data_IF_342974077403
#
_entry.id   IF_342974077403
#
_cell.length_a   1.000
_cell.length_b   1.000
_cell.length_c   1.000
_cell.angle_alpha   90.00
_cell.angle_beta   90.00
_cell.angle_gamma   90.00
#
_symmetry.space_group_name_H-M   'P 1'
#
loop_
_entity.id
_entity.type
_entity.pdbx_description
1 polymer ?
#
# COMPACT_ATOMS: atom_id res chain seq x y z
N UNK A 1 -28.08 -42.75 -51.27
CA UNK A 1 -29.46 -43.78 -50.66
C UNK A 1 -30.21 -42.88 -49.72
N UNK A 2 -30.92 -42.01 -49.96
CA UNK A 2 -32.21 -42.28 -49.59
C UNK A 2 -32.70 -42.82 -47.95
N UNK A 3 -33.43 -41.99 -47.10
CA UNK A 3 -34.47 -40.97 -47.36
C UNK A 3 -34.66 -40.50 -45.53
N UNK A 4 -35.47 -39.15 -45.90
CA UNK A 4 -36.39 -38.37 -45.31
C UNK A 4 -37.11 -39.52 -44.30
N UNK A 5 -37.79 -38.68 -43.59
CA UNK A 5 -39.04 -38.71 -43.15
C UNK A 5 -39.58 -37.89 -41.45
N UNK A 6 -39.64 -36.83 -41.84
CA UNK A 6 -40.89 -35.76 -40.80
C UNK A 6 -42.15 -35.82 -40.05
N UNK A 7 -42.40 -35.46 -38.90
CA UNK A 7 -44.04 -35.27 -39.11
C UNK A 7 -43.85 -35.11 -37.42
N UNK A 8 -43.78 -33.21 -36.96
CA UNK A 8 -45.23 -32.68 -36.91
C UNK A 8 -46.53 -33.57 -35.37
N UNK A 9 -45.96 -32.10 -34.21
CA UNK A 9 -47.26 -32.05 -33.91
C UNK A 9 -48.05 -31.84 -32.87
N UNK A 10 -48.01 -31.27 -31.85
CA UNK A 10 -48.88 -30.61 -30.78
C UNK A 10 -48.69 -29.94 -29.94
N UNK A 11 -49.45 -28.62 -29.53
CA UNK A 11 -49.92 -27.89 -29.43
C UNK A 11 -50.53 -27.99 -27.60
N UNK A 12 -50.02 -27.07 -26.73
CA UNK A 12 -51.09 -26.25 -25.65
C UNK A 12 -51.52 -27.26 -24.37
N UNK A 13 -50.04 -26.62 -23.10
CA UNK A 13 -51.27 -25.83 -22.40
C UNK A 13 -51.06 -24.87 -21.41
N UNK A 14 -51.53 -23.58 -21.41
CA UNK A 14 -51.30 -22.23 -20.49
C UNK A 14 -51.53 -23.39 -18.75
N UNK A 15 -50.39 -22.43 -17.75
CA UNK A 15 -50.98 -21.72 -16.87
C UNK A 15 -50.27 -21.35 -16.12
N UNK A 16 -51.04 -20.13 -15.82
CA UNK A 16 -50.57 -18.92 -14.89
C UNK A 16 -49.83 -19.35 -13.44
N UNK A 17 -48.42 -18.97 -13.24
CA UNK A 17 -48.46 -18.67 -11.74
C UNK A 17 -47.92 -17.63 -12.22
N UNK A 18 -48.31 -16.49 -11.40
CA UNK A 18 -48.28 -15.19 -10.73
C UNK A 18 -47.07 -15.21 -10.09
N UNK A 19 -46.43 -13.89 -10.32
CA UNK A 19 -45.25 -13.08 -10.14
C UNK A 19 -45.11 -13.21 -8.18
N UNK A 20 -44.35 -13.82 -7.54
CA UNK A 20 -43.49 -13.35 -6.44
C UNK A 20 -41.93 -13.62 -6.83
N UNK A 21 -41.38 -12.70 -7.41
CA UNK A 21 -39.56 -12.83 -7.38
C UNK A 21 -38.83 -11.81 -7.67
N UNK A 22 -39.39 -10.31 -7.41
CA UNK A 22 -38.82 -9.41 -8.11
C UNK A 22 -38.34 -8.36 -6.85
N UNK A 23 -38.36 -8.51 -5.76
CA UNK A 23 -37.73 -8.02 -4.59
C UNK A 23 -36.74 -8.08 -3.94
N UNK A 24 -36.17 -8.89 -4.21
CA UNK A 24 -34.79 -9.44 -3.34
C UNK A 24 -32.95 -8.90 -4.43
N UNK A 25 -33.51 -8.60 -5.46
CA UNK A 25 -32.28 -8.60 -6.54
C UNK A 25 -31.82 -7.04 -6.26
N UNK A 26 -32.81 -5.87 -5.96
CA UNK A 26 -32.35 -4.44 -5.76
C UNK A 26 -31.50 -4.29 -4.37
N UNK A 27 -31.68 -4.71 -3.72
CA UNK A 27 -31.16 -4.30 -2.31
C UNK A 27 -29.67 -4.91 -2.16
N UNK A 28 -29.10 -5.90 -2.95
CA UNK A 28 -27.59 -6.08 -2.82
C UNK A 28 -27.05 -5.54 -3.55
N UNK A 29 -27.62 -4.91 -5.13
CA UNK A 29 -26.73 -3.82 -5.83
C UNK A 29 -26.95 -2.68 -5.79
N UNK A 30 -27.63 -2.15 -4.62
CA UNK A 30 -27.51 -0.61 -3.72
C UNK A 30 -26.63 -0.76 -2.71
N UNK A 31 -26.39 -2.21 -1.79
CA UNK A 31 -25.43 -1.98 -0.92
C UNK A 31 -23.85 -2.05 -1.74
N UNK A 32 -23.80 -2.70 -2.66
CA UNK A 32 -22.69 -2.97 -3.21
C UNK A 32 -21.80 -1.71 -3.97
N UNK A 33 -23.02 -0.97 -4.80
CA UNK A 33 -22.51 0.47 -5.60
C UNK A 33 -22.38 1.35 -4.03
N UNK A 34 -23.03 1.43 -3.05
CA UNK A 34 -22.92 2.18 -1.79
C UNK A 34 -21.40 2.10 -1.43
N UNK A 35 -21.01 0.68 -0.94
CA UNK A 35 -19.85 0.70 -0.59
C UNK A 35 -18.24 0.77 -1.69
N UNK A 36 -18.99 0.65 -2.96
CA UNK A 36 -18.24 0.97 -4.32
C UNK A 36 -17.96 2.41 -4.11
N UNK A 37 -19.05 3.22 -3.86
CA UNK A 37 -19.16 4.98 -3.86
C UNK A 37 -18.44 5.40 -2.68
N UNK A 38 -18.50 4.62 -1.18
CA UNK A 38 -17.44 5.39 -0.16
C UNK A 38 -16.28 5.01 -0.12
N UNK A 39 -16.12 3.69 -0.94
CA UNK A 39 -14.33 3.47 -1.31
C UNK A 39 -13.68 4.07 -1.79
N UNK A 40 -14.15 4.86 -3.36
CA UNK A 40 -13.85 6.08 -4.27
C UNK A 40 -13.53 7.02 -3.79
N UNK A 41 -14.63 7.43 -2.74
CA UNK A 41 -14.41 8.71 -2.31
C UNK A 41 -13.33 8.88 -1.37
N UNK A 42 -13.47 7.92 0.02
CA UNK A 42 -12.43 8.07 0.87
C UNK A 42 -10.84 8.07 -0.35
N UNK A 43 -10.68 7.44 -1.15
CA UNK A 43 -9.54 7.33 -2.02
C UNK A 43 -9.18 8.26 -2.50
N UNK A 44 -10.10 8.93 -3.01
CA UNK A 44 -10.16 10.40 -3.61
C UNK A 44 -9.38 11.12 -2.94
N UNK A 45 -9.84 11.55 -1.73
CA UNK A 45 -9.63 12.07 -0.39
C UNK A 45 -8.04 11.96 0.29
N UNK A 46 -8.09 10.90 0.11
CA UNK A 46 -6.02 10.27 -0.07
C UNK A 46 -5.43 10.44 -1.20
N UNK A 47 -6.04 10.49 -1.75
CA UNK A 47 -4.71 10.89 -3.26
C UNK A 47 -4.27 12.55 -3.20
N UNK A 48 -5.51 13.22 -3.01
CA UNK A 48 -5.09 14.37 -3.24
C UNK A 48 -4.40 15.21 -2.09
N UNK A 49 -4.33 14.62 -0.91
CA UNK A 49 -3.34 15.63 -0.20
C UNK A 49 -1.94 14.57 0.40
N UNK A 50 -1.75 13.53 -0.45
CA UNK A 50 -0.29 12.63 -0.38
C UNK A 50 0.33 12.77 1.44
N UNK A 51 -0.78 12.72 1.82
CA UNK A 51 0.08 12.57 3.50
C UNK A 51 0.96 11.17 4.06
N UNK A 52 1.46 11.29 4.81
CA UNK A 52 2.22 10.31 5.61
C UNK A 52 1.23 9.18 6.03
N UNK A 53 1.54 7.95 6.55
CA UNK A 53 0.83 7.21 7.22
C UNK A 53 0.64 7.88 8.41
N UNK A 54 1.61 8.42 9.08
CA UNK A 54 1.85 8.64 10.70
C UNK A 54 0.73 10.15 10.98
N UNK A 55 0.63 11.00 9.90
CA UNK A 55 -0.34 11.92 10.13
C UNK A 55 -1.66 11.98 9.32
N UNK A 56 -2.17 10.73 8.80
CA UNK A 56 -3.30 10.77 8.17
C UNK A 56 -4.65 10.81 9.36
N UNK A 57 -4.64 10.95 10.43
CA UNK A 57 -5.56 10.71 11.54
C UNK A 57 -6.07 11.84 11.65
N UNK A 58 -6.26 13.14 11.14
CA UNK A 58 -6.76 14.01 11.49
C UNK A 58 -7.73 14.50 10.12
N UNK A 59 -7.54 13.90 9.12
CA UNK A 59 -8.88 14.09 7.95
C UNK A 59 -8.73 15.36 7.01
N UNK A 60 -8.24 16.29 7.17
CA UNK A 60 -8.35 17.77 7.05
C UNK A 60 -6.76 18.01 6.18
N UNK A 61 -5.97 17.56 7.01
CA UNK A 61 -4.61 17.98 6.93
C UNK A 61 -3.38 17.21 7.06
N UNK A 62 -2.29 17.24 6.30
CA UNK A 62 -1.22 16.36 6.83
C UNK A 62 -0.60 17.13 8.04
N UNK A 63 -0.68 18.51 7.76
CA UNK A 63 0.61 19.04 8.81
C UNK A 63 -0.43 18.73 10.42
N UNK A 64 1.10 18.69 11.42
CA UNK A 64 0.71 19.10 12.44
C UNK A 64 0.01 20.48 13.38
N UNK A 65 -0.88 20.32 14.47
CA UNK A 65 -1.04 21.50 15.11
C UNK A 65 -0.27 22.55 15.17
N UNK A 66 0.98 21.83 15.53
CA UNK A 66 2.17 23.44 16.25
C UNK A 66 2.84 23.42 14.42
N UNK A 67 2.76 22.80 13.34
CA UNK A 67 2.94 23.08 12.13
C UNK A 67 2.15 23.89 11.55
N UNK A 68 1.13 24.02 11.90
CA UNK A 68 0.24 24.97 10.94
C UNK A 68 0.15 26.15 12.03
N UNK A 69 0.33 26.21 13.19
CA UNK A 69 0.71 27.45 13.92
C UNK A 69 1.35 27.92 13.60
N UNK A 70 2.72 27.36 13.33
CA UNK A 70 4.31 28.42 13.17
C UNK A 70 4.00 28.50 11.57
N UNK A 71 3.28 27.85 10.95
CA UNK A 71 2.60 28.41 9.42
C UNK A 71 2.30 29.49 9.40
N UNK A 72 0.86 29.50 10.22
CA UNK A 72 0.31 30.99 10.59
C UNK A 72 1.15 32.06 10.76
N UNK A 73 2.06 31.96 12.03
CA UNK A 73 2.92 33.03 12.70
C UNK A 73 3.68 33.59 11.13
N UNK A 74 4.22 32.25 10.52
CA UNK A 74 5.50 33.40 9.24
C UNK A 74 4.33 33.71 8.42
N UNK A 75 3.19 33.39 7.66
CA UNK A 75 2.44 33.94 7.34
C UNK A 75 2.08 35.34 7.78
N UNK A 76 1.41 35.57 9.18
CA UNK A 76 0.98 36.83 9.44
C UNK A 76 2.35 38.10 9.43
N UNK A 77 3.54 37.74 9.73
CA UNK A 77 4.78 38.26 9.58
C UNK A 77 4.71 38.86 8.39
N UNK A 78 4.56 37.65 6.95
CA UNK A 78 4.96 38.62 6.03
C UNK A 78 3.54 39.27 5.36
N UNK A 79 2.70 39.01 5.41
CA UNK A 79 1.28 39.11 5.19
C UNK A 79 0.48 39.82 6.26
N UNK A 80 0.70 40.58 6.97
CA UNK A 80 -0.25 41.78 8.00
C UNK A 80 -1.96 41.92 6.76
N UNK A 81 -2.10 42.49 6.51
CA UNK A 81 -2.98 42.78 5.34
C UNK A 81 -4.06 41.52 5.54
N UNK A 82 -3.67 40.47 5.56
CA UNK A 82 -4.50 39.40 5.81
C UNK A 82 -3.89 38.03 6.66
N UNK A 83 -3.85 38.85 7.64
CA UNK A 83 -3.34 37.98 9.01
C UNK A 83 -4.65 37.03 9.15
N UNK A 84 -4.32 35.87 9.81
CA UNK A 84 -5.18 35.29 10.43
C UNK A 84 -5.10 34.93 11.76
N UNK A 85 -6.38 35.24 12.99
CA UNK A 85 -6.21 35.68 13.87
C UNK A 85 -7.33 34.25 14.70
N UNK A 86 -6.79 33.10 13.92
CA UNK A 86 -6.92 32.44 14.78
C UNK A 86 -6.40 31.28 15.39
N UNK A 87 -6.98 30.94 17.10
CA UNK A 87 -5.96 29.53 17.18
C UNK A 87 -6.61 28.27 17.48
N UNK A 88 -7.87 28.17 16.34
CA UNK A 88 -8.19 26.73 15.49
C UNK A 88 -7.27 26.29 14.68
N UNK A 89 -6.57 25.24 14.97
CA UNK A 89 -5.85 24.11 13.65
C UNK A 89 -6.35 24.53 12.52
N UNK A 90 -7.93 23.82 12.16
CA UNK A 90 -8.93 23.47 11.19
C UNK A 90 -9.23 25.03 10.32
N UNK A 91 -9.57 25.98 11.31
CA UNK A 91 -10.13 27.25 10.74
C UNK A 91 -8.51 27.84 10.49
N UNK A 92 -7.27 27.72 10.98
CA UNK A 92 -5.88 28.13 10.34
C UNK A 92 -5.45 27.71 9.00
N UNK A 93 -5.82 26.43 8.85
CA UNK A 93 -5.87 25.60 7.19
C UNK A 93 -6.58 26.14 6.16
N UNK A 94 -7.85 26.32 7.07
CA UNK A 94 -9.26 26.81 5.75
C UNK A 94 -8.67 28.20 5.27
N UNK A 95 -8.25 28.88 5.90
CA UNK A 95 -7.76 30.52 5.78
C UNK A 95 -6.42 30.27 4.86
N UNK A 96 -5.56 29.55 5.47
CA UNK A 96 -4.19 29.18 4.80
C UNK A 96 -4.41 28.83 3.19
N UNK A 97 -5.87 27.72 3.02
CA UNK A 97 -6.41 27.35 1.79
C UNK A 97 -6.63 28.27 0.72
N UNK A 98 -7.55 29.30 1.26
CA UNK A 98 -8.38 30.19 0.82
C UNK A 98 -6.90 30.93 -0.13
N UNK A 99 -6.17 31.21 1.09
CA UNK A 99 -4.88 32.80 0.82
C UNK A 99 -4.13 32.40 -0.37
N UNK A 100 -3.91 30.45 -0.34
CA UNK A 100 -2.64 29.80 -1.26
C UNK A 100 -3.56 29.86 -2.34
N UNK A 101 -4.65 29.42 -2.78
CA UNK A 101 -5.35 28.72 -3.40
C UNK A 101 -5.12 29.61 -4.74
N UNK A 102 -4.57 30.24 -4.89
CA UNK A 102 -4.11 31.22 -6.56
C UNK A 102 -1.97 30.45 -6.73
N UNK A 103 -1.97 30.10 -5.82
CA UNK A 103 -0.04 29.69 -5.43
C UNK A 103 0.11 28.77 -5.86
N UNK A 104 -0.57 27.51 -4.59
CA UNK A 104 -0.69 26.55 -4.15
C UNK A 104 -2.18 25.59 -3.81
N UNK A 105 -2.24 24.30 -4.61
CA UNK A 105 -3.26 23.59 -4.14
C UNK A 105 -2.96 22.68 -3.43
N UNK A 106 -1.72 22.29 -2.82
CA UNK A 106 -1.28 21.40 -1.90
C UNK A 106 -0.40 21.64 -0.89
N UNK A 107 -1.10 21.48 0.28
CA UNK A 107 0.39 21.60 2.01
C UNK A 107 1.35 21.53 1.69
N UNK A 108 2.17 20.50 1.18
CA UNK A 108 3.46 20.34 0.79
C UNK A 108 3.91 21.58 -0.30
N UNK A 109 3.28 22.54 -0.89
CA UNK A 109 3.99 23.22 -1.93
C UNK A 109 3.95 24.79 -1.15
N UNK A 110 2.72 24.82 0.31
CA UNK A 110 2.74 25.95 0.92
C UNK A 110 4.21 25.94 1.89
N UNK A 111 4.45 24.86 2.27
CA UNK A 111 6.05 24.86 3.04
C UNK A 111 7.19 25.14 2.40
N UNK A 112 7.10 25.24 0.54
CA UNK A 112 8.04 25.90 0.00
C UNK A 112 7.91 27.34 -0.03
N UNK A 113 7.33 28.35 0.14
CA UNK A 113 6.73 29.02 0.07
C UNK A 113 7.74 30.18 0.62
N UNK A 114 8.28 31.21 -0.12
CA UNK A 114 9.35 32.22 0.49
C UNK A 114 9.28 32.75 1.95
N UNK A 115 7.42 32.77 2.03
CA UNK A 115 7.72 33.07 3.52
C UNK A 115 7.78 32.31 4.64
N UNK A 116 8.09 30.83 4.36
CA UNK A 116 8.15 29.74 5.57
C UNK A 116 9.68 29.67 5.17
N UNK A 117 10.97 30.06 4.53
CA UNK A 117 12.14 30.16 4.40
C UNK A 117 12.67 29.30 4.83
N UNK A 118 12.35 27.71 4.65
CA UNK A 118 12.97 26.42 4.87
C UNK A 118 12.82 26.18 6.74
N UNK A 119 11.79 27.03 7.87
CA UNK A 119 11.60 26.82 9.02
C UNK A 119 10.48 25.89 9.03
N UNK A 120 9.73 25.03 8.12
CA UNK A 120 9.06 23.77 8.17
C UNK A 120 9.51 22.60 7.33
N UNK A 121 11.10 22.76 6.86
CA UNK A 121 11.49 21.55 5.89
C UNK A 121 11.48 19.87 6.86
N UNK A 122 11.21 20.35 8.47
CA UNK A 122 11.23 18.59 8.77
C UNK A 122 9.49 18.48 8.59
N UNK A 123 8.58 19.23 8.39
CA UNK A 123 7.42 19.02 8.25
C UNK A 123 7.26 18.02 6.69
N UNK A 124 8.32 18.77 5.65
CA UNK A 124 7.76 17.85 4.74
C UNK A 124 8.30 16.68 4.65
N UNK A 125 9.41 15.68 5.47
CA UNK A 125 9.62 15.00 5.35
C UNK A 125 9.03 13.95 6.28
N UNK A 126 8.37 14.28 7.04
CA UNK A 126 7.28 13.71 8.39
C UNK A 126 5.91 13.56 7.76
N UNK A 127 5.47 14.72 7.82
CA UNK A 127 4.11 14.77 7.33
C UNK A 127 3.20 14.04 5.81
N UNK A 128 4.20 14.31 5.00
CA UNK A 128 3.55 14.01 3.49
C UNK A 128 4.91 12.88 3.27
N UNK A 129 4.36 11.56 1.89
CA UNK A 129 4.86 10.90 1.21
C UNK A 129 5.86 11.19 1.10
N UNK A 130 6.84 10.42 0.45
CA UNK A 130 7.63 10.29 -0.11
C UNK A 130 8.01 10.94 -1.59
N UNK A 131 9.09 11.72 -1.79
CA UNK A 131 9.45 12.76 -2.78
C UNK A 131 9.22 11.51 -3.78
N UNK A 132 8.20 11.71 -5.02
CA UNK A 132 8.41 10.47 -6.02
C UNK A 132 10.04 10.56 -7.17
N UNK A 133 10.52 9.59 -7.33
CA UNK A 133 11.17 9.40 -8.13
C UNK A 133 11.27 10.16 -9.25
N UNK A 134 12.90 11.44 -9.20
CA UNK A 134 13.60 12.27 -10.31
C UNK A 134 12.85 11.68 -11.65
N UNK A 135 13.00 10.22 -12.20
CA UNK A 135 12.65 9.38 -13.46
C UNK A 135 11.51 9.81 -14.11
N UNK A 136 10.83 9.65 -13.23
CA UNK A 136 8.91 9.54 -13.31
C UNK A 136 8.60 11.21 -14.29
N UNK A 137 9.29 11.94 -14.09
CA UNK A 137 9.03 13.62 -15.04
C UNK A 137 9.86 12.75 -16.23
N UNK A 138 10.26 12.15 -16.93
CA UNK A 138 10.88 11.91 -18.04
C UNK A 138 9.36 10.25 -18.74
N UNK A 139 9.49 9.48 -17.63
CA UNK A 139 9.13 8.16 -17.94
C UNK A 139 7.98 7.77 -16.38
N UNK A 140 6.91 8.36 -16.60
CA UNK A 140 5.98 8.23 -15.38
C UNK A 140 5.78 6.37 -15.02
N UNK A 141 5.78 5.84 -15.79
CA UNK A 141 5.86 4.18 -15.67
C UNK A 141 7.57 3.56 -15.22
N UNK A 142 8.35 4.20 -14.54
CA UNK A 142 9.58 4.21 -14.18
C UNK A 142 9.32 2.88 -13.42
N UNK A 143 10.27 2.12 -13.28
CA UNK A 143 10.64 1.31 -12.08
C UNK A 143 10.56 1.65 -10.26
N UNK A 144 10.05 1.21 -9.50
CA UNK A 144 10.80 2.07 -8.08
C UNK A 144 12.16 0.78 -8.03
N UNK A 145 12.71 1.90 -7.75
CA UNK A 145 14.27 1.37 -7.03
C UNK A 145 13.88 1.00 -5.40
N UNK A 146 15.01 0.19 -5.16
CA UNK A 146 15.41 0.14 -3.52
C UNK A 146 15.16 0.87 -2.25
N UNK A 147 15.63 1.73 -2.91
CA UNK A 147 15.60 3.21 -2.13
C UNK A 147 14.14 3.88 -1.78
N UNK A 148 13.53 4.23 -3.08
CA UNK A 148 11.83 4.26 -3.57
C UNK A 148 10.90 3.44 -2.36
N UNK A 149 11.26 1.74 -2.36
CA UNK A 149 10.30 1.24 -1.58
C UNK A 149 10.70 1.30 -0.04
N UNK A 150 11.85 1.35 0.23
CA UNK A 150 12.57 1.90 1.43
C UNK A 150 12.19 3.50 2.52
N UNK A 151 12.03 3.92 1.52
CA UNK A 151 11.48 5.65 1.59
C UNK A 151 10.13 5.30 2.29
N UNK A 152 9.28 4.69 1.55
CA UNK A 152 7.39 4.71 1.92
C UNK A 152 7.51 3.78 3.21
N UNK A 153 8.12 2.71 2.85
CA UNK A 153 8.13 1.56 4.06
C UNK A 153 8.42 2.08 5.78
N UNK A 154 9.58 2.67 5.61
CA UNK A 154 10.15 3.74 6.63
C UNK A 154 8.90 4.22 7.71
N UNK A 155 7.91 5.09 6.41
CA UNK A 155 6.91 5.75 6.88
C UNK A 155 5.82 5.20 7.67
N UNK A 156 5.39 3.95 7.19
CA UNK A 156 4.49 3.10 7.90
C UNK A 156 5.10 1.79 9.08
N UNK A 157 6.20 1.75 9.30
CA UNK A 157 7.02 1.61 10.46
C UNK A 157 6.66 2.33 11.57
N UNK A 158 6.93 3.96 11.02
CA UNK A 158 7.23 4.80 11.67
C UNK A 158 5.65 5.09 12.27
N UNK A 159 4.65 4.95 11.40
CA UNK A 159 3.15 4.98 12.11
C UNK A 159 2.24 3.13 13.08
N UNK A 160 3.18 2.17 12.56
CA UNK A 160 2.68 1.36 12.75
C UNK A 160 3.60 0.20 13.99
N UNK A 161 3.78 1.15 15.32
CA UNK A 161 4.85 0.08 16.13
C UNK A 161 5.35 -1.07 16.35
N UNK A 162 3.60 -2.15 15.70
CA UNK A 162 3.77 -3.25 15.73
C UNK A 162 4.18 -3.88 14.63
N UNK A 163 4.43 -3.24 13.60
CA UNK A 163 4.74 -3.65 12.56
C UNK A 163 6.92 -3.45 12.42
N UNK A 164 7.08 -4.48 11.57
CA UNK A 164 8.73 -4.14 10.94
C UNK A 164 8.75 -4.69 9.59
N UNK A 165 9.83 -3.90 8.58
CA UNK A 165 9.72 -3.81 7.17
C UNK A 165 11.06 -4.40 7.34
N UNK A 166 11.59 -5.40 6.71
CA UNK A 166 12.49 -5.83 6.02
C UNK A 166 12.97 -5.84 4.76
N UNK A 167 13.89 -5.16 4.21
CA UNK A 167 14.15 -5.25 2.83
C UNK A 167 14.27 -3.85 2.18
N UNK A 168 14.00 -3.20 1.29
CA UNK A 168 13.89 -4.65 -0.21
C UNK A 168 15.19 -5.20 -0.34
N UNK A 169 14.84 -6.68 0.17
CA UNK A 169 16.43 -7.55 -0.29
C UNK A 169 16.44 -8.78 -1.51
N UNK A 170 17.55 -8.64 -2.19
CA UNK A 170 17.97 -9.21 -3.33
C UNK A 170 17.47 -10.87 -2.58
N UNK A 171 17.11 -11.70 -3.61
CA UNK A 171 17.08 -13.27 -3.64
C UNK A 171 17.78 -13.87 -2.72
N UNK A 172 19.12 -13.64 -3.33
CA UNK A 172 20.44 -14.07 -2.47
C UNK A 172 20.83 -14.34 -0.61
N UNK A 173 19.77 -13.32 -0.23
CA UNK A 173 20.02 -12.29 0.98
C UNK A 173 21.00 -13.33 2.25
N UNK A 174 20.67 -14.31 1.85
CA UNK A 174 21.64 -15.64 2.88
C UNK A 174 23.27 -15.47 2.21
N UNK A 175 23.38 -15.16 0.89
CA UNK A 175 24.65 -15.68 0.96
C UNK A 175 25.80 -14.84 1.32
N UNK A 176 26.98 -15.74 1.97
CA UNK A 176 27.97 -14.74 2.53
C UNK A 176 28.95 -14.15 1.63
N UNK A 177 29.62 -13.00 2.11
CA UNK A 177 30.64 -12.57 1.14
C UNK A 177 32.00 -12.19 1.75
N UNK A 178 33.14 -11.72 1.55
CA UNK A 178 34.32 -12.49 1.64
C UNK A 178 34.63 -12.36 3.14
N UNK A 179 34.24 -11.59 4.11
CA UNK A 179 34.27 -11.27 5.16
C UNK A 179 33.46 -12.34 6.49
N UNK A 180 32.22 -13.35 5.54
CA UNK A 180 31.45 -14.22 6.33
C UNK A 180 29.93 -13.42 6.82
N UNK A 181 29.93 -11.98 6.06
CA UNK A 181 29.06 -11.20 6.24
C UNK A 181 27.79 -11.74 5.06
N UNK A 182 26.58 -11.82 5.85
CA UNK A 182 25.62 -12.12 4.90
C UNK A 182 25.48 -10.73 3.95
N UNK A 183 24.44 -11.07 2.52
CA UNK A 183 24.34 -9.98 1.49
C UNK A 183 22.84 -9.36 2.01
N UNK A 184 22.05 -9.73 2.92
CA UNK A 184 21.05 -9.02 4.05
C UNK A 184 21.58 -9.60 5.49
N UNK A 185 21.69 -9.01 6.15
CA UNK A 185 22.11 -9.63 7.73
C UNK A 185 20.96 -9.90 8.30
N UNK A 186 19.77 -9.03 7.98
CA UNK A 186 18.49 -8.41 9.22
C UNK A 186 17.33 -10.42 8.33
N UNK A 187 17.94 -10.24 7.72
CA UNK A 187 17.20 -11.86 7.10
C UNK A 187 17.89 -12.62 7.32
N UNK A 188 19.27 -12.70 7.23
CA UNK A 188 20.05 -14.09 7.45
C UNK A 188 20.40 -14.67 8.45
N UNK A 189 20.36 -13.20 9.98
CA UNK A 189 20.11 -13.49 11.16
C UNK A 189 18.48 -13.25 11.99
N UNK A 190 17.68 -13.52 11.28
CA UNK A 190 15.98 -13.23 11.29
C UNK A 190 15.96 -14.22 12.80
N UNK A 191 15.35 -13.62 13.63
CA UNK A 191 14.86 -14.28 14.64
C UNK A 191 13.53 -13.78 15.48
N UNK A 192 12.75 -14.58 15.53
CA UNK A 192 11.26 -14.48 15.61
C UNK A 192 11.19 -14.11 16.84
N UNK A 193 11.54 -14.65 18.09
CA UNK A 193 11.69 -14.31 19.38
C UNK A 193 11.78 -12.71 19.90
N UNK A 194 12.75 -12.42 18.69
CA UNK A 194 13.13 -10.88 19.33
C UNK A 194 12.44 -9.89 18.69
N UNK A 195 11.66 -10.53 17.24
CA UNK A 195 10.87 -9.73 17.18
C UNK A 195 9.67 -9.60 17.99
N UNK A 196 8.65 -10.78 18.34
CA UNK A 196 7.81 -10.89 19.59
C UNK A 196 8.32 -9.92 20.89
N UNK A 197 9.54 -9.77 21.09
CA UNK A 197 10.18 -9.18 22.28
C UNK A 197 10.38 -7.99 22.13
N UNK A 198 10.05 -7.83 20.95
CA UNK A 198 10.02 -5.82 20.50
C UNK A 198 8.61 -5.61 20.23
N UNK A 199 7.87 -6.30 20.14
CA UNK A 199 6.41 -6.01 20.15
C UNK A 199 5.71 -6.17 18.63
N UNK A 200 6.67 -6.35 17.80
CA UNK A 200 6.61 -6.83 16.01
C UNK A 200 5.85 -7.94 16.23
N UNK A 201 4.47 -7.79 15.96
CA UNK A 201 3.65 -8.31 15.47
C UNK A 201 3.14 -8.71 13.80
N UNK A 202 3.78 -7.98 13.36
CA UNK A 202 3.32 -8.41 11.80
C UNK A 202 4.82 -7.95 10.93
N UNK A 203 5.33 -8.35 10.28
CA UNK A 203 6.18 -8.40 9.37
C UNK A 203 6.23 -8.77 7.99
N UNK A 204 6.52 -7.27 7.16
CA UNK A 204 6.55 -7.45 5.73
C UNK A 204 8.10 -6.98 5.42
N UNK A 205 8.23 -8.13 3.95
CA UNK A 205 9.18 -8.87 2.88
C UNK A 205 9.52 -8.07 1.69
N UNK A 206 9.96 -6.57 1.24
CA UNK A 206 10.15 -7.17 -0.09
C UNK A 206 11.36 -7.74 -0.72
N UNK A 207 11.07 -8.68 -1.96
CA UNK A 207 12.66 -9.04 -2.22
C UNK A 207 12.58 -8.68 -3.79
N UNK A 208 13.78 -8.33 -4.15
CA UNK A 208 13.74 -8.10 -5.70
C UNK A 208 14.42 -9.97 -5.99
N UNK A 209 13.66 -10.67 -7.26
CA UNK A 209 13.99 -11.86 -7.87
C UNK A 209 15.75 -12.39 -8.13
N UNK A 210 16.02 -10.81 -8.77
CA UNK A 210 17.97 -10.95 -8.78
C UNK A 210 18.39 -11.05 -7.94
N UNK A 211 19.65 -11.73 -7.43
CA UNK A 211 21.11 -11.48 -6.72
C UNK A 211 21.44 -10.36 -6.91
N UNK A 212 22.31 -9.94 -5.46
CA UNK A 212 22.63 -8.77 -5.15
C UNK A 212 23.83 -7.94 -6.07
N UNK A 213 24.24 -8.74 -7.29
CA UNK A 213 24.99 -8.54 -8.13
C UNK A 213 24.34 -8.06 -9.46
N UNK A 214 23.09 -8.04 -9.53
CA UNK A 214 22.58 -7.68 -10.82
C UNK A 214 21.75 -6.69 -10.38
N UNK A 215 20.92 -5.94 -11.83
CA UNK A 215 20.39 -4.96 -11.97
C UNK A 215 18.86 -4.64 -11.64
N UNK A 216 18.16 -6.18 -10.94
CA UNK A 216 16.95 -6.22 -10.40
C UNK A 216 16.22 -6.42 -11.73
N UNK A 217 15.24 -7.71 -11.44
CA UNK A 217 14.00 -7.94 -12.64
C UNK A 217 12.42 -7.87 -12.11
N UNK A 218 12.24 -8.10 -10.57
CA UNK A 218 11.02 -8.42 -10.47
C UNK A 218 11.14 -8.35 -8.93
N UNK A 219 9.85 -7.52 -8.45
CA UNK A 219 9.97 -6.87 -6.79
C UNK A 219 8.78 -7.85 -6.51
N UNK A 220 8.33 -8.94 -5.42
CA UNK A 220 7.87 -9.54 -4.68
C UNK A 220 7.66 -9.42 -3.12
N UNK A 221 6.40 -10.35 -2.59
CA UNK A 221 6.14 -9.59 -1.13
C UNK A 221 6.16 -10.78 -0.07
N UNK A 222 6.15 -10.65 1.24
CA UNK A 222 6.06 -11.51 1.89
C UNK A 222 5.40 -10.71 3.11
N UNK A 223 4.52 -11.64 3.56
CA UNK A 223 4.32 -10.71 4.94
C UNK A 223 3.73 -11.96 5.85
N UNK A 224 3.88 -11.73 7.13
CA UNK A 224 4.10 -12.82 8.27
C UNK A 224 3.31 -11.73 9.42
N UNK A 225 2.04 -12.62 9.58
CA UNK A 225 1.04 -12.08 10.71
C UNK A 225 1.12 -12.94 12.15
N UNK A 226 1.79 -12.78 13.05
CA UNK A 226 1.96 -13.76 14.60
C UNK A 226 1.17 -13.37 14.79
N UNK A 227 0.28 -12.84 15.13
CA UNK A 227 -1.08 -12.93 15.95
C UNK A 227 -2.24 -13.79 15.12
N UNK A 228 -2.29 -13.43 13.97
CA UNK A 228 -2.83 -14.28 12.81
C UNK A 228 -2.36 -16.00 12.65
N UNK A 229 -1.08 -16.08 13.16
CA UNK A 229 -0.22 -17.05 12.62
C UNK A 229 -0.07 -17.28 11.00
N UNK A 230 -0.06 -16.87 9.92
CA UNK A 230 -0.29 -16.63 8.85
C UNK A 230 0.80 -15.95 7.99
N UNK A 231 1.69 -16.76 7.37
CA UNK A 231 2.52 -16.24 6.31
C UNK A 231 1.84 -16.27 5.07
N UNK A 232 1.78 -15.41 4.36
CA UNK A 232 1.13 -14.95 2.54
C UNK A 232 2.66 -14.23 1.34
N UNK A 233 2.55 -15.30 0.76
CA UNK A 233 3.17 -14.89 -0.53
C UNK A 233 2.56 -14.27 -1.40
N UNK A 234 2.98 -13.10 -2.22
CA UNK A 234 2.65 -12.39 -3.15
C UNK A 234 3.30 -11.86 -4.03
N UNK A 235 3.16 -12.36 -5.12
CA UNK A 235 3.71 -12.09 -6.33
C UNK A 235 2.56 -11.99 -7.54
N UNK A 236 3.10 -10.33 -8.45
CA UNK A 236 1.91 -10.14 -8.72
C UNK A 236 1.87 -10.74 -10.52
N UNK A 237 3.03 -11.02 -11.07
CA UNK A 237 3.05 -12.26 -11.90
C UNK A 237 2.44 -13.28 -11.96
N UNK A 238 1.90 -13.85 -10.57
CA UNK A 238 1.21 -14.79 -10.42
C UNK A 238 2.38 -16.38 -10.03
N UNK A 239 3.40 -15.97 -9.89
CA UNK A 239 4.29 -17.07 -10.63
C UNK A 239 4.14 -17.72 -8.69
N UNK A 240 4.95 -18.91 -8.88
CA UNK A 240 4.97 -19.83 -7.72
C UNK A 240 6.08 -19.41 -6.39
N UNK A 241 6.24 -19.59 -4.97
CA UNK A 241 7.26 -18.63 -4.36
C UNK A 241 8.71 -19.37 -4.77
N UNK A 242 9.45 -18.60 -4.95
CA UNK A 242 11.33 -19.35 -5.12
C UNK A 242 11.69 -19.79 -4.15
N UNK A 243 12.37 -21.14 -3.77
CA UNK A 243 12.86 -22.14 -3.09
C UNK A 243 13.65 -20.94 -2.25
N UNK A 244 14.43 -20.42 -2.72
CA UNK A 244 15.49 -18.95 -1.65
C UNK A 244 14.25 -18.25 -0.72
N UNK A 245 13.12 -18.05 -0.79
CA UNK A 245 11.89 -17.51 -0.03
C UNK A 245 11.23 -18.42 0.92
N UNK A 246 10.97 -19.16 0.04
CA UNK A 246 10.84 -20.58 0.78
C UNK A 246 11.51 -20.87 1.79
N UNK A 247 12.55 -20.99 1.67
CA UNK A 247 13.68 -21.44 2.64
C UNK A 247 13.43 -20.31 4.23
N UNK A 248 13.20 -18.75 3.99
CA UNK A 248 12.74 -18.27 4.92
C UNK A 248 11.88 -18.39 5.84
N UNK A 249 10.25 -19.14 4.50
CA UNK A 249 9.09 -19.28 5.03
C UNK A 249 9.46 -20.00 6.24
N UNK A 250 9.97 -21.21 5.56
CA UNK A 250 10.44 -22.46 6.58
C UNK A 250 11.19 -22.44 8.10
N UNK A 251 11.84 -21.66 7.83
CA UNK A 251 12.96 -20.79 8.92
C UNK A 251 11.66 -20.32 9.89
N UNK A 252 11.28 -19.34 9.73
CA UNK A 252 9.94 -18.40 10.70
C UNK A 252 9.18 -20.30 11.07
N UNK A 253 8.66 -20.60 10.02
CA UNK A 253 7.82 -21.58 10.65
C UNK A 253 8.48 -22.27 11.94
N UNK A 254 9.96 -22.99 11.54
CA UNK A 254 10.62 -23.89 12.75
C UNK A 254 11.08 -22.87 13.81
N UNK A 255 11.33 -21.62 13.60
CA UNK A 255 11.35 -20.21 14.85
C UNK A 255 10.11 -20.30 15.61
N UNK A 256 8.86 -20.47 15.09
CA UNK A 256 7.60 -20.43 15.68
C UNK A 256 7.28 -21.87 16.36
N UNK A 257 7.76 -23.16 16.25
CA UNK A 257 7.41 -24.36 17.13
C UNK A 257 8.43 -24.24 18.17
N UNK A 258 9.83 -23.77 18.12
CA UNK A 258 10.53 -23.44 19.19
C UNK A 258 10.19 -22.52 20.01
N UNK A 259 9.30 -21.64 19.96
CA UNK A 259 8.87 -20.98 20.99
C UNK A 259 8.59 -21.27 22.17
N UNK A 260 9.01 -20.72 23.59
CA UNK A 260 8.25 -20.86 25.40
C UNK A 260 6.80 -21.39 25.03
N UNK A 261 6.00 -20.57 23.92
CA UNK A 261 4.77 -20.81 23.77
C UNK A 261 4.61 -21.02 21.89
N UNK A 262 4.65 -22.46 21.68
CA UNK A 262 4.77 -22.81 20.10
C UNK A 262 3.67 -21.82 19.07
N UNK A 263 3.98 -21.51 18.04
CA UNK A 263 3.05 -20.88 17.06
C UNK A 263 3.20 -21.79 15.71
N UNK A 264 1.75 -22.33 15.36
CA UNK A 264 2.13 -22.92 14.07
C UNK A 264 1.86 -22.50 12.73
N UNK A 265 2.46 -21.44 12.41
CA UNK A 265 2.12 -20.67 10.88
C UNK A 265 1.75 -21.58 10.12
N UNK A 266 0.39 -21.20 9.50
CA UNK A 266 -0.06 -21.19 8.24
C UNK A 266 1.27 -20.15 7.14
N UNK A 267 1.15 -21.59 5.85
CA UNK A 267 2.00 -20.32 4.53
C UNK A 267 0.51 -20.71 3.68
N UNK A 268 0.49 -19.29 2.71
CA UNK A 268 -0.11 -19.38 1.72
C UNK A 268 0.36 -18.38 0.24
N UNK A 269 0.17 -18.30 -0.57
CA UNK A 269 0.64 -17.81 -1.55
C UNK A 269 -0.83 -17.39 -2.91
N UNK A 270 -0.81 -16.38 -3.55
CA UNK A 270 -1.87 -15.74 -4.67
C UNK A 270 -1.38 -16.80 -5.71
N UNK A 271 -0.26 -18.14 -5.92
CA UNK A 271 -0.06 -18.82 -7.31
C UNK A 271 -1.65 -19.78 -7.18
N UNK A 272 -1.59 -19.29 -8.69
CA UNK A 272 -1.32 -19.27 -9.78
C UNK A 272 -2.06 -17.94 -10.24
N UNK A 273 -2.78 -16.93 -9.75
CA UNK A 273 -3.49 -15.91 -9.98
C UNK A 273 -2.40 -15.03 -9.92
N UNK A 274 -2.27 -14.52 -11.41
CA UNK A 274 -1.89 -12.94 -11.94
C UNK A 274 -2.71 -12.23 -12.00
N UNK A 275 -2.19 -10.76 -10.82
CA UNK A 275 -2.65 -9.76 -11.11
C UNK A 275 -2.36 -8.36 -12.11
N UNK A 276 -0.44 -8.56 -12.30
CA UNK A 276 0.39 -7.26 -13.38
C UNK A 276 0.38 -8.12 -14.57
N UNK A 277 -0.03 -7.64 -15.62
CA UNK A 277 -0.18 -7.93 -17.00
C UNK A 277 1.01 -7.25 -17.78
N UNK A 278 1.04 -6.28 -17.19
CA UNK A 278 2.25 -4.92 -17.58
C UNK A 278 3.79 -5.33 -17.06
N UNK A 279 4.32 -4.88 -17.22
CA UNK A 279 6.02 -5.00 -16.88
C UNK A 279 6.62 -3.72 -15.88
N UNK A 280 5.95 -2.93 -15.31
CA UNK A 280 6.21 -1.66 -14.72
C UNK A 280 6.15 -1.32 -13.28
N UNK A 281 4.78 -2.39 -12.68
CA UNK A 281 3.84 -1.70 -11.57
C UNK A 281 4.11 -2.95 -10.29
N UNK A 282 5.58 -4.37 -10.63
CA UNK A 282 5.62 -4.89 -9.55
C UNK A 282 5.79 -4.18 -7.88
N UNK A 283 6.68 -3.09 -8.42
CA UNK A 283 7.23 -2.52 -7.06
C UNK A 283 5.65 -1.98 -5.99
N UNK A 284 4.95 -1.33 -6.91
CA UNK A 284 3.59 -0.78 -6.67
C UNK A 284 2.81 -1.90 -5.97
N UNK A 285 2.38 -2.92 -6.56
CA UNK A 285 2.06 -4.34 -5.79
C UNK A 285 2.85 -4.44 -4.55
N UNK A 286 3.70 -4.87 -4.62
CA UNK A 286 4.42 -5.06 -3.29
C UNK A 286 4.18 -4.42 -1.91
N UNK A 287 4.10 -2.94 -2.32
CA UNK A 287 3.82 -2.06 -1.25
C UNK A 287 2.34 -1.99 -1.32
N UNK A 288 1.04 -1.51 -2.42
CA UNK A 288 -0.21 -2.48 -1.96
C UNK A 288 -0.20 -3.24 -1.21
N UNK A 289 0.53 -4.38 -1.37
CA UNK A 289 0.01 -5.79 -0.56
C UNK A 289 0.47 -5.44 0.67
N UNK A 290 1.45 -5.41 1.40
CA UNK A 290 2.45 -4.86 2.22
C UNK A 290 1.65 -4.11 3.08
N UNK A 291 0.98 -3.11 2.64
CA UNK A 291 0.20 -1.97 3.32
C UNK A 291 -1.46 -2.11 3.81
N UNK A 292 -1.42 -2.76 2.77
CA UNK A 292 -2.97 -3.38 3.06
C UNK A 292 -3.33 -4.68 4.04
N UNK A 293 -2.74 -5.76 3.56
CA UNK A 293 -2.48 -6.62 4.82
C UNK A 293 -1.93 -5.93 6.04
N UNK A 294 -0.86 -5.06 6.26
CA UNK A 294 -0.69 -4.51 7.58
C UNK A 294 -2.25 -3.53 8.08
N UNK A 295 -2.63 -2.75 6.99
CA UNK A 295 -4.26 -2.43 7.90
C UNK A 295 -5.89 -3.25 7.71
N UNK A 296 -5.17 -4.75 7.66
CA UNK A 296 -6.08 -6.09 7.65
C UNK A 296 -7.48 -5.71 6.38
N UNK A 297 -7.04 -4.07 4.97
CA UNK A 297 -8.19 -4.13 4.48
C UNK A 297 -8.14 -5.51 3.25
N UNK A 298 -7.16 -6.26 3.25
CA UNK A 298 -7.30 -7.53 1.91
C UNK A 298 -6.98 -8.66 2.84
N UNK A 299 -6.77 -9.81 2.56
CA UNK A 299 -6.68 -11.30 3.04
C UNK A 299 -5.88 -11.98 1.46
N UNK A 300 -5.70 -12.85 2.34
CA UNK A 300 -4.60 -13.73 0.85
C UNK A 300 -6.02 -14.63 0.21
N UNK A 301 -6.78 -14.86 0.77
CA UNK A 301 -8.31 -15.17 0.21
C UNK A 301 -8.71 -14.53 -0.89
N UNK A 302 -8.88 -12.75 -0.14
CA UNK A 302 -8.87 -11.98 -1.85
C UNK A 302 -8.30 -11.87 -2.96
N UNK A 303 -6.84 -11.93 -2.56
CA UNK A 303 -6.00 -11.31 -3.82
C UNK A 303 -6.05 -13.19 -4.59
N UNK A 304 -6.65 -14.21 -4.15
CA UNK A 304 -6.96 -15.04 -4.42
C UNK A 304 -7.92 -15.75 -5.70
N UNK A 305 -8.96 -14.73 -5.58
CA UNK A 305 -10.40 -14.53 -5.73
C UNK A 305 -10.64 -13.33 -6.61
N UNK A 306 -9.74 -12.02 -6.17
CA UNK A 306 -10.10 -10.87 -7.00
C UNK A 306 -8.75 -10.48 -7.65
N UNK A 307 -8.74 -10.07 -9.18
CA UNK A 307 -7.55 -9.79 -9.73
C UNK A 307 -7.51 -7.80 -10.00
N UNK A 308 -6.56 -7.08 -9.35
CA UNK A 308 -5.79 -6.08 -9.17
C UNK A 308 -5.17 -5.41 -10.34
N UNK A 309 -5.86 -4.99 -11.22
CA UNK A 309 -5.55 -4.21 -12.48
C UNK A 309 -4.28 -3.29 -12.56
N UNK A 310 -3.51 -3.31 -13.69
CA UNK A 310 -2.58 -2.47 -13.56
C UNK A 310 -2.82 -0.79 -13.76
N UNK A 311 -3.87 -0.58 -13.88
CA UNK A 311 -4.68 1.03 -13.97
C UNK A 311 -4.97 1.04 -12.67
N UNK A 312 -5.55 0.32 -11.79
CA UNK A 312 -5.93 0.38 -10.55
C UNK A 312 -4.32 0.38 -9.58
N UNK A 313 -3.36 -0.08 -9.92
CA UNK A 313 -2.04 0.03 -9.73
C UNK A 313 -1.50 1.35 -9.79
N UNK A 314 -1.55 1.44 -10.84
CA UNK A 314 -0.93 3.27 -10.85
C UNK A 314 -1.08 3.92 -10.85
N UNK A 315 -2.69 3.95 -10.07
CA UNK A 315 -3.17 5.39 -8.73
C UNK A 315 -2.47 5.32 -7.94
N UNK A 316 -2.03 4.10 -7.51
CA UNK A 316 -1.11 3.63 -6.09
C UNK A 316 0.50 4.87 -6.00
N UNK A 317 0.68 5.33 -7.06
CA UNK A 317 1.90 5.89 -7.20
C UNK A 317 1.58 7.68 -6.58
N UNK A 318 0.34 8.10 -6.79
CA UNK A 318 0.08 9.15 -6.49
C UNK A 318 -0.09 9.19 -4.70
N UNK A 319 -0.45 7.73 -4.45
CA UNK A 319 -0.80 7.76 -2.89
C UNK A 319 0.56 7.64 -1.85
N UNK A 320 1.66 6.79 -2.46
CA UNK A 320 2.65 6.54 -1.97
C UNK A 320 3.71 7.45 -2.19
N UNK A 321 3.73 8.36 -2.77
CA UNK A 321 4.62 9.41 -3.50
C UNK A 321 3.41 10.96 -3.56
N UNK A 322 4.40 11.65 -3.06
CA UNK A 322 4.43 13.07 -3.81
C UNK A 322 5.26 13.78 -4.62
N UNK A 323 4.38 14.01 -5.71
CA UNK A 323 4.96 14.60 -7.27
C UNK A 323 5.15 15.98 -6.72
N UNK A 324 5.16 16.72 -5.87
CA UNK A 324 5.52 18.16 -5.15
C UNK A 324 6.90 18.53 -4.52
N UNK A 325 7.23 17.38 -4.15
CA UNK A 325 8.21 17.37 -3.64
C UNK A 325 9.66 17.20 -4.38
#
# INVERSE_FOLDING_TARGET
MTRTRTRKINKKNKHNKTSIHKKTKNTKSRSKRHIAKTFKEKYDDLVKQQCSPTTKKKGYSCLTDDALYKLRDLWNVRHPDVAINSNDPKEIWEKMKINMKSVCNKESCWLKQGFVNGQLNKELDTSFAPASPREWKKNPNEWLSSLDIMNVMKQYEAAYKCFEFIGPSPIDYDTHKLYGECVWEELCHFNLENQIKNGKMKIGVIFNLDPHNKGGSHWVSLFINIKKKTIFYFDSAGDEIPTQIMKFVNSVKTQGQQLKKPINFTFDQNYPVEHQYGNTECGVYSLYFIVHMLDDKITGHYLKTHILKDEYMQNFRNVYFNDDL
#
